data_IF_396061836802
#
_entry.id   IF_396061836802
#
_cell.length_a   1.000
_cell.length_b   1.000
_cell.length_c   1.000
_cell.angle_alpha   90.00
_cell.angle_beta   90.00
_cell.angle_gamma   90.00
#
_symmetry.space_group_name_H-M   'P 1'
#
loop_
_entity.id
_entity.type
_entity.pdbx_description
1 polymer ?
#
# COMPACT_ATOMS: atom_id res chain seq x y z
N UNK A 1 19.58 -29.40 20.57
CA UNK A 1 19.29 -28.17 19.87
C UNK A 1 19.25 -27.50 18.56
N UNK A 2 18.72 -27.15 17.48
CA UNK A 2 18.85 -26.53 15.97
C UNK A 2 19.17 -24.94 16.48
N UNK A 3 20.49 -24.57 16.62
CA UNK A 3 20.37 -23.19 16.20
C UNK A 3 20.29 -22.46 15.33
N UNK A 4 19.71 -21.01 14.85
CA UNK A 4 19.89 -20.43 13.78
C UNK A 4 20.65 -19.63 13.83
N UNK A 5 21.96 -19.63 12.45
CA UNK A 5 22.92 -19.01 12.09
C UNK A 5 22.28 -17.29 11.62
N UNK A 6 22.69 -16.33 12.16
CA UNK A 6 22.48 -14.84 12.60
C UNK A 6 23.75 -14.50 11.73
N UNK A 7 23.71 -13.52 10.16
CA UNK A 7 24.75 -13.01 9.18
C UNK A 7 24.16 -12.27 8.72
N UNK A 8 23.17 -11.32 9.79
CA UNK A 8 23.53 -9.69 9.89
C UNK A 8 23.99 -9.09 10.55
N UNK A 9 25.05 -8.43 9.86
CA UNK A 9 25.84 -7.85 11.47
C UNK A 9 25.31 -6.44 11.23
N UNK A 10 24.86 -5.99 12.83
CA UNK A 10 24.56 -4.45 12.80
C UNK A 10 24.61 -3.42 11.68
N UNK A 11 23.80 -2.36 11.96
CA UNK A 11 23.72 -0.78 10.91
C UNK A 11 24.97 0.04 10.92
N UNK A 12 24.94 0.35 9.64
CA UNK A 12 25.89 1.44 9.73
C UNK A 12 25.14 2.32 8.32
N UNK A 13 26.57 3.63 8.35
CA UNK A 13 25.96 4.11 7.48
C UNK A 13 26.94 4.29 5.99
N UNK A 14 26.54 4.99 4.64
CA UNK A 14 27.69 4.67 3.58
C UNK A 14 26.85 6.04 3.05
N UNK A 15 28.29 7.04 2.08
CA UNK A 15 27.47 7.94 1.42
C UNK A 15 26.86 6.35 -0.20
N UNK A 16 26.03 7.50 -0.87
CA UNK A 16 25.01 7.28 -1.95
C UNK A 16 26.63 6.00 -3.21
N UNK A 17 27.80 7.28 -2.82
CA UNK A 17 28.44 6.50 -3.99
C UNK A 17 29.58 5.50 -4.08
N UNK A 18 29.46 5.11 -2.65
CA UNK A 18 30.31 3.86 -1.81
C UNK A 18 29.46 2.52 -2.36
N UNK A 19 28.17 2.78 -2.57
CA UNK A 19 26.93 1.60 -2.62
C UNK A 19 27.44 1.02 -3.96
N UNK A 20 27.73 0.05 -4.64
CA UNK A 20 27.51 -0.91 -5.83
C UNK A 20 26.79 -1.42 -5.68
N UNK A 21 26.15 -1.37 -7.27
CA UNK A 21 24.80 -2.40 -7.91
C UNK A 21 25.53 -4.06 -7.64
N UNK A 22 24.99 -4.99 -7.29
CA UNK A 22 25.30 -6.39 -7.73
C UNK A 22 24.24 -6.83 -8.34
N UNK A 23 22.94 -6.66 -8.64
CA UNK A 23 22.01 -7.14 -9.42
C UNK A 23 21.99 -7.17 -10.34
N UNK A 24 22.60 -6.56 -11.81
CA UNK A 24 22.57 -6.34 -12.87
C UNK A 24 21.40 -5.94 -13.40
N UNK A 25 20.92 -6.62 -14.52
CA UNK A 25 19.35 -6.60 -15.11
C UNK A 25 18.66 -7.45 -14.75
N UNK A 26 18.85 -7.99 -13.30
CA UNK A 26 17.59 -8.89 -12.96
C UNK A 26 16.43 -8.17 -12.93
N UNK A 27 16.10 -6.55 -11.73
CA UNK A 27 14.53 -5.91 -12.31
C UNK A 27 14.98 -4.50 -12.98
N UNK A 28 14.16 -4.08 -13.78
CA UNK A 28 14.15 -2.83 -14.32
C UNK A 28 13.19 -1.97 -13.76
N UNK A 29 13.57 -0.34 -13.35
CA UNK A 29 12.42 0.41 -13.12
C UNK A 29 11.84 1.03 -13.97
N UNK A 30 10.58 1.08 -13.73
CA UNK A 30 9.85 1.63 -15.08
C UNK A 30 9.71 3.26 -14.62
N UNK A 31 9.43 4.19 -15.18
CA UNK A 31 9.04 5.98 -15.02
C UNK A 31 7.58 6.10 -13.90
N UNK A 32 6.97 5.24 -14.67
CA UNK A 32 5.80 4.87 -13.08
C UNK A 32 6.48 4.81 -11.76
N UNK A 33 6.84 3.71 -11.72
CA UNK A 33 7.35 2.96 -9.96
C UNK A 33 8.27 3.71 -9.68
N UNK A 34 9.39 4.99 -10.62
CA UNK A 34 9.96 5.32 -10.26
C UNK A 34 9.68 6.52 -9.53
N UNK A 35 8.63 7.56 -10.54
CA UNK A 35 7.62 8.27 -9.67
C UNK A 35 7.37 7.98 -8.37
N UNK A 36 6.78 6.70 -8.25
CA UNK A 36 6.23 6.77 -6.94
C UNK A 36 7.32 5.91 -5.63
N UNK A 37 8.11 5.09 -6.35
CA UNK A 37 9.17 5.91 -4.87
C UNK A 37 9.81 6.80 -4.82
N UNK A 38 9.96 7.52 -5.96
CA UNK A 38 10.32 8.70 -5.70
C UNK A 38 9.53 10.02 -4.50
N UNK A 39 8.29 9.13 -4.96
CA UNK A 39 6.86 10.14 -3.79
C UNK A 39 7.61 9.92 -2.35
N UNK A 40 7.36 8.20 -2.39
CA UNK A 40 7.88 7.51 -0.86
C UNK A 40 9.02 7.94 -0.17
N UNK A 41 9.97 8.39 -0.70
CA UNK A 41 11.50 8.68 -0.32
C UNK A 41 11.25 10.45 0.36
N UNK A 42 10.81 10.95 -0.96
CA UNK A 42 10.53 12.14 -0.51
C UNK A 42 9.70 13.44 0.47
N UNK A 43 8.46 12.30 0.32
CA UNK A 43 7.06 12.59 1.22
C UNK A 43 7.22 12.53 2.60
N UNK A 44 6.07 12.17 3.62
CA UNK A 44 5.96 11.71 4.20
C UNK A 44 6.36 10.65 5.41
N UNK A 45 7.03 9.72 4.42
CA UNK A 45 7.84 8.44 4.74
C UNK A 45 9.29 8.56 4.83
N UNK A 46 9.68 9.46 4.03
CA UNK A 46 11.33 9.58 3.80
C UNK A 46 12.15 8.24 3.49
N UNK A 47 13.12 8.13 3.98
CA UNK A 47 13.88 6.64 3.58
C UNK A 47 14.18 5.96 4.80
N UNK A 48 13.07 5.27 4.61
CA UNK A 48 12.70 4.12 5.72
C UNK A 48 13.72 2.85 5.91
N UNK A 49 13.85 2.32 4.79
CA UNK A 49 14.25 1.07 4.58
C UNK A 49 16.06 0.84 3.97
N UNK A 50 16.93 0.70 5.37
CA UNK A 50 18.28 0.60 5.31
C UNK A 50 18.42 -0.33 3.74
N UNK A 51 20.26 -0.03 2.80
CA UNK A 51 20.32 -0.96 2.38
C UNK A 51 21.07 -2.12 2.44
N UNK A 52 20.47 -3.34 2.51
CA UNK A 52 21.45 -4.61 2.51
C UNK A 52 22.77 -4.50 2.04
N UNK A 53 23.40 -4.65 2.32
CA UNK A 53 25.41 -4.42 1.70
C UNK A 53 25.82 -5.54 2.20
N UNK A 54 26.94 -6.18 1.37
CA UNK A 54 27.85 -7.24 1.59
C UNK A 54 29.05 -6.74 0.69
N UNK A 55 30.09 -6.42 2.15
CA UNK A 55 31.34 -5.67 2.07
C UNK A 55 32.27 -6.60 1.86
N UNK A 56 33.23 -6.26 0.50
CA UNK A 56 33.73 -7.44 -0.44
C UNK A 56 35.11 -6.69 -0.96
N UNK A 57 36.74 -7.06 -0.33
CA UNK A 57 37.70 -6.33 -1.02
C UNK A 57 37.50 -4.80 -0.59
N UNK A 58 37.16 -3.92 0.29
CA UNK A 58 36.78 -2.79 0.54
C UNK A 58 35.44 -2.25 0.23
N UNK A 59 34.66 -2.69 -1.06
CA UNK A 59 33.70 -2.31 -1.65
C UNK A 59 32.59 -2.39 -0.77
N UNK A 60 31.05 -1.44 -1.11
CA UNK A 60 30.15 -1.99 -0.52
C UNK A 60 29.12 -2.82 -1.80
N UNK A 61 28.80 -3.28 -2.07
CA UNK A 61 27.76 -4.35 -2.77
C UNK A 61 26.53 -4.38 -2.12
N UNK A 62 26.03 -3.72 -2.54
CA UNK A 62 24.18 -3.82 -2.58
C UNK A 62 23.61 -5.47 -2.79
N UNK A 63 23.04 -5.70 -1.94
CA UNK A 63 22.24 -7.33 -2.12
C UNK A 63 20.57 -6.83 -1.67
N UNK A 64 20.27 -5.83 -1.29
CA UNK A 64 18.88 -5.64 -1.35
C UNK A 64 19.04 -3.98 -1.09
N UNK A 65 18.08 -3.29 -2.16
CA UNK A 65 17.81 -1.76 -2.22
C UNK A 65 18.01 -1.34 -3.56
N UNK A 66 18.12 -2.20 -4.47
CA UNK A 66 18.34 -2.00 -6.05
C UNK A 66 17.91 -0.44 -6.85
N UNK A 67 16.50 -0.85 -6.44
CA UNK A 67 15.55 0.22 -6.98
C UNK A 67 15.57 1.52 -6.54
N UNK A 68 16.05 1.61 -4.66
CA UNK A 68 16.28 2.45 -4.20
C UNK A 68 17.39 3.09 -4.71
N UNK A 69 18.55 2.46 -4.78
CA UNK A 69 19.94 2.69 -5.43
C UNK A 69 19.92 3.19 -6.71
N UNK A 70 18.74 2.84 -7.36
CA UNK A 70 19.01 3.49 -8.96
C UNK A 70 17.68 4.79 -8.72
N UNK A 71 16.99 4.69 -8.03
CA UNK A 71 15.99 6.15 -7.76
C UNK A 71 16.96 7.46 -7.29
N UNK A 72 18.00 6.61 -6.35
CA UNK A 72 18.39 8.03 -5.66
C UNK A 72 19.72 8.63 -6.53
N UNK A 73 20.39 7.68 -7.59
CA UNK A 73 21.68 7.81 -8.42
C UNK A 73 20.64 9.05 -9.06
N UNK A 74 19.94 9.23 -9.78
CA UNK A 74 19.08 9.20 -10.63
C UNK A 74 18.59 10.97 -9.96
N UNK A 75 17.85 10.68 -8.71
CA UNK A 75 17.50 12.23 -8.39
C UNK A 75 18.70 12.88 -7.92
N UNK A 76 19.73 12.56 -7.69
CA UNK A 76 21.14 13.33 -7.87
C UNK A 76 21.70 13.64 -9.03
N UNK A 77 21.35 12.20 -9.92
CA UNK A 77 22.00 13.09 -11.15
C UNK A 77 21.17 14.52 -11.61
N UNK A 78 19.87 14.23 -12.12
CA UNK A 78 18.94 14.84 -12.89
C UNK A 78 18.47 15.46 -12.13
N UNK A 79 17.95 15.66 -10.65
CA UNK A 79 17.04 16.75 -9.97
C UNK A 79 18.11 17.82 -9.25
N UNK A 80 19.47 17.48 -8.93
CA UNK A 80 20.26 18.09 -8.14
C UNK A 80 19.77 17.69 -6.30
N UNK A 81 18.94 16.27 -5.62
CA UNK A 81 18.98 16.47 -4.32
C UNK A 81 20.44 15.90 -4.06
N UNK A 82 20.28 16.60 -2.85
CA UNK A 82 21.21 16.35 -1.81
C UNK A 82 20.86 14.85 -1.04
N UNK A 83 22.29 13.94 -1.16
CA UNK A 83 21.85 12.81 -0.37
C UNK A 83 22.45 12.94 0.62
N UNK A 84 21.55 12.71 2.17
CA UNK A 84 22.73 12.43 3.02
C UNK A 84 23.00 10.92 3.13
N UNK A 85 24.16 10.51 4.11
CA UNK A 85 24.36 9.22 4.17
C UNK A 85 22.98 8.25 4.65
N UNK A 86 23.44 7.28 4.03
CA UNK A 86 22.22 6.14 3.95
C UNK A 86 22.38 4.98 4.94
N UNK A 87 21.60 4.31 5.71
CA UNK A 87 21.83 3.44 6.39
C UNK A 87 21.83 2.26 5.70
N UNK A 88 22.54 1.36 5.81
CA UNK A 88 23.25 -0.19 5.72
C UNK A 88 22.60 -0.86 6.84
N UNK A 89 22.54 -2.25 6.43
CA UNK A 89 22.70 -3.14 6.85
C UNK A 89 23.80 -4.08 6.56
N UNK A 90 25.03 -4.96 7.19
CA UNK A 90 26.01 -5.82 6.84
C UNK A 90 25.25 -7.32 6.41
N UNK A 91 25.44 -7.53 5.32
CA UNK A 91 25.10 -9.23 5.28
C UNK A 91 26.44 -10.22 4.75
N UNK A 92 26.65 -11.06 5.57
CA UNK A 92 27.76 -11.75 5.21
C UNK A 92 27.53 -13.08 3.76
N UNK A 93 28.49 -12.95 3.11
CA UNK A 93 28.56 -13.46 1.84
C UNK A 93 29.86 -14.44 1.84
N UNK A 94 30.13 -15.49 1.26
CA UNK A 94 31.61 -16.10 1.31
C UNK A 94 31.86 -15.98 0.02
N UNK A 95 31.35 -15.31 -1.49
CA UNK A 95 31.50 -15.33 -2.34
C UNK A 95 30.47 -14.20 -3.38
N UNK A 96 30.92 -13.96 -4.52
CA UNK A 96 29.92 -13.05 -5.32
C UNK A 96 28.77 -14.25 -5.54
N UNK A 97 28.93 -15.44 -5.50
CA UNK A 97 27.87 -16.46 -6.13
C UNK A 97 26.63 -16.72 -4.90
N UNK A 98 27.27 -16.66 -3.42
CA UNK A 98 26.36 -16.51 -2.60
C UNK A 98 25.69 -14.90 -2.17
N UNK A 99 26.31 -13.97 -2.52
CA UNK A 99 25.87 -12.93 -2.49
C UNK A 99 25.18 -13.25 -3.38
N UNK A 100 24.73 -12.94 -4.74
CA UNK A 100 23.75 -13.32 -5.77
C UNK A 100 22.51 -14.21 -5.21
N UNK A 101 22.95 -15.11 -4.71
CA UNK A 101 22.30 -16.20 -3.95
C UNK A 101 20.99 -15.84 -3.14
N UNK A 102 21.64 -14.64 -1.94
CA UNK A 102 21.01 -13.83 -1.49
C UNK A 102 19.99 -12.71 -2.07
N UNK A 103 20.08 -12.02 -3.22
CA UNK A 103 19.57 -11.72 -3.55
C UNK A 103 18.40 -11.82 -4.17
N UNK A 104 18.50 -13.41 -4.84
CA UNK A 104 17.20 -13.76 -5.06
C UNK A 104 16.76 -14.48 -3.67
N UNK A 105 17.05 -14.36 -2.77
CA UNK A 105 15.94 -15.01 -1.26
C UNK A 105 15.64 -13.54 -1.10
N UNK A 106 16.39 -12.27 -1.29
CA UNK A 106 15.25 -11.23 -0.68
C UNK A 106 14.74 -10.67 -1.70
N UNK A 107 14.41 -11.23 -2.89
CA UNK A 107 13.70 -10.83 -4.07
C UNK A 107 12.52 -12.30 -3.87
N UNK A 108 12.24 -12.62 -3.23
CA UNK A 108 11.15 -14.61 -3.10
C UNK A 108 10.02 -13.61 -2.51
N UNK A 109 9.02 -13.81 -2.50
CA UNK A 109 7.62 -14.07 -2.19
C UNK A 109 7.43 -15.36 -1.48
N UNK A 110 7.40 -15.53 -0.28
CA UNK A 110 7.27 -16.66 0.46
C UNK A 110 5.94 -16.59 1.01
N UNK A 111 5.05 -15.25 1.22
CA UNK A 111 3.64 -14.86 1.68
C UNK A 111 2.85 -14.42 0.51
N UNK A 112 1.48 -14.92 -0.21
CA UNK A 112 0.33 -14.04 -0.07
C UNK A 112 -0.20 -13.52 -0.08
N UNK A 113 -0.42 -12.37 -0.57
CA UNK A 113 -1.12 -11.30 -0.08
C UNK A 113 -2.37 -10.93 -1.09
N UNK A 114 -3.60 -11.03 -0.43
CA UNK A 114 -5.25 -11.19 -1.03
C UNK A 114 -5.78 -10.25 -0.73
N UNK A 115 -6.54 -9.24 -1.55
CA UNK A 115 -7.13 -8.77 -1.43
C UNK A 115 -8.27 -8.17 -0.42
N UNK A 116 -8.65 -9.31 0.18
CA UNK A 116 -9.48 -9.44 1.53
C UNK A 116 -8.14 -9.28 2.63
N UNK A 117 -6.66 -9.90 2.76
CA UNK A 117 -6.20 -9.79 3.42
C UNK A 117 -5.48 -8.19 3.81
N UNK A 118 -5.75 -7.88 2.26
CA UNK A 118 -5.24 -5.89 2.34
C UNK A 118 -6.24 -5.33 3.18
N UNK A 119 -7.19 -5.47 2.49
CA UNK A 119 -8.74 -5.53 3.00
C UNK A 119 -8.72 -4.75 4.63
N UNK A 120 -8.34 -6.03 4.77
CA UNK A 120 -8.64 -6.01 6.66
C UNK A 120 -7.62 -5.51 6.97
N UNK A 121 -6.13 -5.34 6.68
CA UNK A 121 -4.88 -4.42 6.99
C UNK A 121 -5.13 -3.23 7.28
N UNK A 122 -5.61 -2.76 5.88
CA UNK A 122 -6.35 -1.14 6.06
C UNK A 122 -6.88 -0.76 6.80
N UNK A 123 -8.45 -1.52 6.84
CA UNK A 123 -9.27 -1.16 8.01
C UNK A 123 -8.52 -1.25 9.42
N UNK A 124 -8.02 -2.04 9.88
CA UNK A 124 -7.02 -2.22 11.30
C UNK A 124 -6.24 -1.16 11.59
N UNK A 125 -5.52 -0.75 10.31
CA UNK A 125 -4.90 0.51 10.44
C UNK A 125 -5.28 1.85 10.27
N UNK A 126 -6.42 2.08 10.12
CA UNK A 126 -7.13 3.55 9.42
C UNK A 126 -6.60 4.04 8.11
N UNK A 127 -5.99 3.31 7.70
CA UNK A 127 -5.52 3.59 6.56
C UNK A 127 -6.25 3.83 5.20
N UNK A 128 -5.72 5.37 4.44
CA UNK A 128 -6.37 5.54 3.03
C UNK A 128 -5.54 4.60 2.15
N UNK A 129 -6.72 3.59 1.28
CA UNK A 129 -6.17 2.86 0.30
C UNK A 129 -5.65 4.11 -1.23
N UNK A 130 -6.44 5.23 -1.14
CA UNK A 130 -6.34 6.46 -2.00
C UNK A 130 -5.00 6.94 -1.88
N UNK A 131 -4.49 7.07 -0.73
CA UNK A 131 -2.63 7.58 -0.53
C UNK A 131 -1.91 6.24 -0.66
N UNK A 132 -2.36 5.29 -0.98
CA UNK A 132 -1.38 3.96 -1.21
C UNK A 132 -1.22 4.03 -2.72
N UNK A 133 -2.10 3.97 -3.27
CA UNK A 133 -2.14 3.77 -5.21
C UNK A 133 -1.08 4.55 -5.41
N UNK A 134 -0.91 5.51 -4.85
CA UNK A 134 0.36 6.92 -5.33
C UNK A 134 1.89 6.24 -5.00
N UNK A 135 2.15 5.59 -3.79
CA UNK A 135 2.91 5.09 -3.15
C UNK A 135 3.62 3.69 -3.38
N UNK A 136 2.55 2.72 -3.48
CA UNK A 136 2.80 1.11 -3.45
C UNK A 136 2.64 0.71 -4.52
N UNK A 137 3.70 -0.37 -4.88
CA UNK A 137 3.44 -1.41 -6.02
C UNK A 137 2.70 -2.60 -5.60
N UNK A 138 1.73 -3.68 -5.78
CA UNK A 138 1.54 -4.79 -5.09
C UNK A 138 0.50 -5.14 -6.96
N UNK A 139 1.93 -5.80 -7.15
CA UNK A 139 1.87 -6.90 -8.43
C UNK A 139 0.64 -7.83 -8.64
N UNK A 140 0.25 -8.15 -7.54
CA UNK A 140 -0.37 -9.70 -7.60
C UNK A 140 -1.97 -8.92 -7.36
N UNK A 141 -2.46 -7.18 -6.56
CA UNK A 141 -3.62 -6.35 -6.21
C UNK A 141 -3.78 -5.39 -7.20
N UNK A 142 -5.32 -5.29 -7.57
CA UNK A 142 -6.15 -4.71 -7.83
C UNK A 142 -6.36 -3.52 -7.52
N UNK A 143 -5.29 -2.83 -6.92
CA UNK A 143 -5.80 -1.37 -5.84
C UNK A 143 -7.00 -0.98 -6.29
N UNK A 144 -7.45 -0.47 -7.95
CA UNK A 144 -8.39 -0.17 -8.22
C UNK A 144 -9.95 -0.90 -7.53
N UNK A 145 -10.14 -1.97 -8.01
CA UNK A 145 -10.90 -2.50 -7.89
C UNK A 145 -11.08 -2.91 -6.18
N UNK A 146 -10.17 -3.07 -5.60
CA UNK A 146 -10.25 -2.59 -4.10
C UNK A 146 -10.69 -1.60 -3.37
N UNK A 147 -9.83 -0.83 -3.90
CA UNK A 147 -11.09 0.78 -3.34
C UNK A 147 -12.44 1.15 -3.61
N UNK A 148 -12.91 -0.01 -5.00
CA UNK A 148 -14.13 0.47 -5.41
C UNK A 148 -15.01 -0.31 -4.54
N UNK A 149 -14.40 -1.50 -4.11
CA UNK A 149 -15.36 -2.60 -2.95
C UNK A 149 -15.25 -1.76 -1.57
N UNK A 150 -14.34 -1.45 -1.30
CA UNK A 150 -14.05 -0.81 0.48
C UNK A 150 -14.75 0.79 0.16
N UNK A 151 -15.06 1.22 -0.29
CA UNK A 151 -16.29 2.16 -0.97
C UNK A 151 -17.71 2.04 -0.88
N UNK A 152 -17.98 0.47 -1.49
CA UNK A 152 -18.79 0.35 -1.74
C UNK A 152 -19.79 -0.72 -0.54
N UNK A 153 -18.69 -1.11 0.29
CA UNK A 153 -19.10 -1.51 1.58
C UNK A 153 -20.00 -1.19 2.82
N UNK A 154 -21.62 -0.47 2.19
CA UNK A 154 -22.32 0.13 2.97
C UNK A 154 -22.56 -0.70 4.37
N UNK A 155 -23.29 -0.05 5.54
CA UNK A 155 -22.87 -1.07 6.65
C UNK A 155 -23.84 -2.29 6.50
N UNK A 156 -23.02 -3.34 7.16
CA UNK A 156 -24.19 -5.20 6.32
C UNK A 156 -25.56 -4.52 6.53
N UNK A 157 -26.35 -5.21 5.63
CA UNK A 157 -27.58 -5.11 6.20
C UNK A 157 -28.12 -5.68 7.31
N UNK A 158 -28.68 -5.29 8.97
CA UNK A 158 -28.52 -5.80 9.69
C UNK A 158 -30.16 -6.63 9.68
N UNK A 159 -30.28 -7.59 8.73
CA UNK A 159 -31.39 -8.18 8.36
C UNK A 159 -32.24 -8.98 9.34
N UNK A 160 -31.15 -9.72 10.32
CA UNK A 160 -31.86 -10.05 11.59
C UNK A 160 -31.97 -9.48 12.72
N UNK A 161 -31.84 -8.40 12.62
CA UNK A 161 -32.27 -7.21 13.78
C UNK A 161 -33.60 -6.55 12.91
N UNK A 162 -33.94 -6.32 11.51
CA UNK A 162 -34.91 -5.41 11.25
C UNK A 162 -36.30 -5.63 11.60
N UNK A 163 -36.76 -6.42 12.31
CA UNK A 163 -38.09 -7.07 12.95
C UNK A 163 -38.01 -6.34 14.11
N UNK A 164 -36.79 -5.91 14.98
CA UNK A 164 -36.85 -5.74 16.22
C UNK A 164 -36.36 -4.17 16.30
N UNK A 165 -35.97 -3.79 14.96
CA UNK A 165 -35.75 -2.41 14.97
C UNK A 165 -37.00 -1.83 14.36
N UNK A 166 -37.76 -2.27 13.64
CA UNK A 166 -39.27 -2.12 12.49
C UNK A 166 -39.95 -2.19 14.25
N UNK A 167 -39.84 -2.59 15.31
CA UNK A 167 -41.02 -2.47 15.99
C UNK A 167 -40.36 -1.50 17.58
N UNK A 168 -39.26 -0.95 17.42
CA UNK A 168 -38.59 0.54 18.15
C UNK A 168 -38.89 1.35 17.25
N UNK A 169 -38.73 1.09 16.06
CA UNK A 169 -38.90 2.82 15.22
C UNK A 169 -39.98 2.74 14.18
N UNK A 170 -41.46 1.92 14.82
CA UNK A 170 -42.70 1.59 14.15
C UNK A 170 -42.37 2.27 12.81
N UNK A 171 -41.64 1.49 12.00
CA UNK A 171 -41.45 1.95 11.07
C UNK A 171 -42.78 1.35 9.80
N UNK A 172 -43.20 1.80 9.26
CA UNK A 172 -43.95 1.72 8.40
C UNK A 172 -44.15 1.76 6.53
N UNK A 173 -44.95 1.83 6.28
CA UNK A 173 -44.69 1.54 4.22
C UNK A 173 -45.48 2.91 4.00
N UNK A 174 -44.58 3.36 3.18
CA UNK A 174 -45.05 5.31 2.99
C UNK A 174 -44.88 6.24 3.81
N UNK A 175 -43.91 5.78 5.23
CA UNK A 175 -44.06 6.57 6.01
C UNK A 175 -42.38 7.36 5.36
N UNK A 176 -42.42 8.41 5.74
CA UNK A 176 -40.95 9.77 5.34
C UNK A 176 -40.19 10.68 6.59
N UNK A 177 -39.22 10.13 6.71
CA UNK A 177 -38.28 11.28 7.75
C UNK A 177 -37.89 11.93 6.99
N UNK A 178 -37.75 13.29 8.08
CA UNK A 178 -37.60 14.23 7.07
C UNK A 178 -35.85 14.61 7.92
N UNK A 179 -34.23 14.44 7.34
CA UNK A 179 -33.22 14.20 7.95
C UNK A 179 -32.33 15.35 7.57
N UNK A 180 -32.75 16.66 8.27
CA UNK A 180 -32.13 17.90 7.81
C UNK A 180 -32.86 18.31 6.26
N UNK A 181 -31.99 18.39 5.20
CA UNK A 181 -32.79 18.92 3.69
C UNK A 181 -32.97 17.59 2.68
N UNK A 182 -32.53 16.90 3.55
CA UNK A 182 -32.85 15.15 3.12
C UNK A 182 -34.13 14.65 3.39
N UNK A 183 -34.98 13.77 2.35
CA UNK A 183 -36.41 13.15 2.87
C UNK A 183 -35.68 11.67 2.32
N UNK A 184 -36.35 11.19 3.52
CA UNK A 184 -36.68 8.95 3.33
C UNK A 184 -37.20 8.67 3.22
N UNK A 185 -37.88 7.70 2.50
CA UNK A 185 -39.45 6.96 2.52
C UNK A 185 -38.96 5.60 2.78
N UNK A 186 -39.69 4.81 3.43
CA UNK A 186 -39.92 3.39 3.59
C UNK A 186 -40.74 3.02 2.23
N UNK A 187 -40.86 3.43 1.22
CA UNK A 187 -41.44 2.79 -0.24
C UNK A 187 -41.16 1.73 -1.04
N UNK A 188 -41.37 1.55 -1.86
CA UNK A 188 -40.77 1.11 -3.54
C UNK A 188 -40.64 1.90 -4.55
N UNK A 189 -38.98 1.95 -4.95
CA UNK A 189 -38.76 2.85 -5.42
C UNK A 189 -38.65 2.73 -7.50
N UNK A 190 -39.48 1.33 -7.32
CA UNK A 190 -40.01 1.26 -8.57
C UNK A 190 -41.48 1.67 -8.68
N UNK A 191 -41.96 2.15 -8.10
CA UNK A 191 -43.13 2.77 -7.62
C UNK A 191 -43.56 4.45 -7.80
N UNK A 192 -44.04 4.43 -9.60
CA UNK A 192 -44.28 5.95 -9.16
C UNK A 192 -44.88 7.26 -8.41
N UNK A 193 -45.74 6.54 -8.10
CA UNK A 193 -46.59 6.95 -6.66
C UNK A 193 -45.64 7.55 -5.51
N UNK A 194 -44.64 6.37 -5.13
CA UNK A 194 -43.89 6.71 -3.86
C UNK A 194 -42.52 7.48 -4.51
N UNK A 195 -41.74 7.76 -5.40
CA UNK A 195 -41.27 8.54 -5.70
C UNK A 195 -41.60 10.11 -6.01
N UNK A 196 -43.06 9.97 -6.46
CA UNK A 196 -43.36 11.42 -6.41
C UNK A 196 -43.69 11.88 -4.93
N UNK A 197 -43.79 10.58 -3.94
CA UNK A 197 -44.38 11.38 -2.17
C UNK A 197 -42.61 11.85 -1.90
N UNK A 198 -42.12 10.82 -2.10
CA UNK A 198 -40.84 11.45 -1.30
C UNK A 198 -40.26 12.54 -2.11
N UNK A 199 -40.22 13.08 -3.32
CA UNK A 199 -39.61 13.98 -3.97
C UNK A 199 -40.26 15.44 -3.82
N UNK A 200 -41.86 15.44 -3.25
CA UNK A 200 -42.54 16.05 -3.00
C UNK A 200 -42.63 17.69 -3.67
N UNK A 201 -42.45 17.34 -4.95
CA UNK A 201 -42.73 18.75 -6.23
C UNK A 201 -40.95 18.98 -6.40
N UNK A 202 -40.39 18.16 -5.35
CA UNK A 202 -38.35 18.85 -6.28
C UNK A 202 -38.10 17.86 -7.37
N UNK A 203 -37.48 18.51 -8.16
CA UNK A 203 -36.98 17.63 -9.57
C UNK A 203 -35.59 17.72 -8.78
N UNK A 204 -35.21 16.12 -9.07
CA UNK A 204 -33.94 15.75 -9.13
C UNK A 204 -33.17 16.25 -10.66
N UNK A 205 -31.88 16.99 -9.73
CA UNK A 205 -30.87 17.45 -10.39
C UNK A 205 -30.27 16.30 -11.82
#
# INVERSE_FOLDING_TARGET
MKTIKITCRGAGSAALEDLNPLQGGLKSLSEQNYQKLKAAITGKHGFSFPFAVWKNKGKLWTVDGHQRLASLLRMKKEESYKIPHLPIDYVEARNIKEAREKILLATSQYGRMTEESLGDFLKAGDLDIADLKELVVLPEIDLEKLGSSLINEGPEPQIDKAAELQKKWKTARGQIWEIGKHRLMCGDSTKAEDVRHVLNGVKPG
#
